data_IF_928732018323
#
_entry.id   IF_928732018323
#
_cell.length_a   1.000
_cell.length_b   1.000
_cell.length_c   1.000
_cell.angle_alpha   90.00
_cell.angle_beta   90.00
_cell.angle_gamma   90.00
#
_symmetry.space_group_name_H-M   'P 1'
#
loop_
_entity.id
_entity.type
_entity.pdbx_description
1 polymer ?
#
# COMPACT_ATOMS: atom_id res chain seq x y z
N UNK A 1 -11.11 2.04 19.27
CA UNK A 1 -11.32 3.09 18.86
C UNK A 1 -10.05 3.47 17.37
N UNK A 2 -10.75 3.80 16.70
CA UNK A 2 -10.16 4.39 15.27
C UNK A 2 -9.28 6.22 15.40
N UNK A 3 -8.60 6.05 15.36
CA UNK A 3 -7.73 7.71 14.87
C UNK A 3 -7.48 7.74 13.62
N UNK A 4 -7.86 8.70 12.94
CA UNK A 4 -7.31 8.73 11.47
C UNK A 4 -6.45 10.17 11.59
N UNK A 5 -5.08 9.65 11.41
CA UNK A 5 -4.25 11.13 11.26
C UNK A 5 -3.99 11.78 9.78
N UNK A 6 -4.61 13.10 9.28
CA UNK A 6 -4.49 12.99 7.94
C UNK A 6 -3.97 14.77 8.00
N UNK A 7 -3.49 14.28 6.68
CA UNK A 7 -2.11 15.71 5.98
C UNK A 7 -1.64 15.23 5.04
N UNK A 8 -0.84 16.26 4.33
CA UNK A 8 -0.22 16.28 3.65
C UNK A 8 1.32 15.89 3.43
N UNK A 9 1.90 15.32 2.86
CA UNK A 9 3.83 14.52 3.19
C UNK A 9 4.08 16.01 3.54
N UNK A 10 5.24 15.52 4.31
CA UNK A 10 5.96 16.67 5.01
C UNK A 10 5.08 17.22 6.56
N UNK A 11 3.91 16.96 6.58
CA UNK A 11 3.14 17.48 7.72
C UNK A 11 3.29 16.86 9.02
N UNK A 12 4.07 16.15 9.26
CA UNK A 12 4.31 15.91 10.81
C UNK A 12 3.70 14.43 10.57
N UNK A 13 3.17 13.57 10.17
CA UNK A 13 2.07 12.51 10.72
C UNK A 13 3.45 11.38 11.26
N UNK A 14 4.32 11.33 10.77
CA UNK A 14 4.90 9.79 11.35
C UNK A 14 5.69 10.49 12.29
N UNK A 15 6.31 11.66 12.60
CA UNK A 15 6.77 12.38 13.75
C UNK A 15 5.73 12.33 14.94
N UNK A 16 4.58 12.59 15.02
CA UNK A 16 3.21 12.36 15.44
C UNK A 16 3.46 11.03 16.27
N UNK A 17 3.45 10.20 15.31
CA UNK A 17 2.50 8.86 15.75
C UNK A 17 4.14 8.47 16.18
N UNK A 18 5.41 8.14 16.01
CA UNK A 18 6.73 8.10 16.85
C UNK A 18 6.59 8.24 18.24
N UNK A 19 6.51 10.01 18.32
CA UNK A 19 6.24 10.39 19.30
C UNK A 19 5.14 9.69 20.13
N UNK A 20 4.19 9.16 19.86
CA UNK A 20 3.13 8.42 20.65
C UNK A 20 3.73 7.35 21.46
N UNK A 21 4.20 7.00 20.05
CA UNK A 21 5.10 5.14 20.73
C UNK A 21 6.14 5.54 21.93
N UNK A 22 7.13 6.44 21.79
CA UNK A 22 7.94 7.03 22.44
C UNK A 22 7.49 6.82 23.80
N UNK A 23 6.11 7.66 23.57
CA UNK A 23 5.26 7.99 25.28
C UNK A 23 4.59 6.97 25.70
N UNK A 24 4.37 6.31 24.85
CA UNK A 24 3.75 4.68 25.35
C UNK A 24 4.81 3.73 25.63
N UNK A 25 5.96 4.09 24.93
CA UNK A 25 7.09 2.77 25.95
C UNK A 25 7.44 3.35 26.90
N UNK A 26 7.86 4.97 27.27
CA UNK A 26 8.21 5.48 28.43
C UNK A 26 6.62 4.87 29.27
N UNK A 27 5.62 4.79 29.37
CA UNK A 27 4.87 4.54 30.14
C UNK A 27 4.94 2.54 30.40
N UNK A 28 5.61 2.06 29.79
CA UNK A 28 5.84 0.45 29.62
C UNK A 28 4.57 0.31 29.20
N UNK A 29 3.88 1.01 27.74
CA UNK A 29 2.92 0.09 27.74
C UNK A 29 3.29 0.00 26.06
N UNK A 30 3.09 -1.44 25.69
CA UNK A 30 3.22 -2.47 24.54
C UNK A 30 2.50 -1.68 22.83
N UNK A 31 3.08 -1.92 22.02
CA UNK A 31 2.60 -0.51 20.64
C UNK A 31 2.73 -1.85 19.58
N UNK A 32 1.98 -1.89 18.00
CA UNK A 32 1.74 -2.97 17.26
C UNK A 32 2.22 -1.62 16.18
N UNK A 33 3.07 -1.82 15.59
CA UNK A 33 3.32 -0.75 14.39
C UNK A 33 3.20 -0.99 13.00
N UNK A 34 2.17 -1.07 12.20
CA UNK A 34 2.50 -1.65 11.16
C UNK A 34 2.29 -0.73 9.54
N UNK A 35 3.55 -1.34 9.00
CA UNK A 35 4.12 -0.77 7.70
C UNK A 35 4.31 -1.76 6.85
N UNK A 36 3.99 -0.93 4.89
CA UNK A 36 4.44 -1.79 3.96
C UNK A 36 5.69 -3.16 4.43
N UNK A 37 5.75 -3.90 3.53
CA UNK A 37 6.50 -4.80 3.50
C UNK A 37 8.29 -4.31 3.35
N UNK A 38 7.97 -3.51 2.00
CA UNK A 38 9.68 -3.07 1.90
C UNK A 38 10.11 -1.59 2.84
N UNK A 39 8.92 -1.26 3.90
CA UNK A 39 10.03 -0.28 4.68
C UNK A 39 10.07 -1.22 6.45
N UNK A 40 9.70 -1.86 6.01
CA UNK A 40 9.75 -2.73 7.80
C UNK A 40 10.95 -2.85 8.29
N UNK A 41 12.33 -2.90 7.50
CA UNK A 41 13.77 -2.92 7.85
C UNK A 41 14.25 -1.55 8.52
N UNK A 42 13.80 -0.68 7.61
CA UNK A 42 13.75 0.60 7.16
C UNK A 42 13.56 1.36 8.45
N UNK A 43 12.40 1.18 9.09
CA UNK A 43 11.33 1.33 10.12
C UNK A 43 12.00 0.76 11.58
N UNK A 44 11.81 -0.39 11.75
CA UNK A 44 13.13 -1.24 12.41
C UNK A 44 14.60 -0.33 12.88
N UNK A 45 15.10 -0.12 11.77
CA UNK A 45 16.24 0.45 12.56
C UNK A 45 15.73 1.99 13.02
N UNK A 46 14.99 2.81 12.56
CA UNK A 46 14.45 4.39 12.45
C UNK A 46 14.06 4.05 13.81
N UNK A 47 13.26 3.27 14.61
CA UNK A 47 12.67 2.95 15.35
C UNK A 47 14.06 2.87 16.80
N UNK A 48 14.18 1.84 16.56
CA UNK A 48 15.66 1.45 17.22
C UNK A 48 16.64 3.08 17.76
N UNK A 49 16.72 3.74 16.83
CA UNK A 49 18.02 4.60 16.47
C UNK A 49 16.77 5.75 17.75
N UNK A 50 15.36 6.10 17.01
CA UNK A 50 14.92 7.01 18.33
C UNK A 50 14.07 6.43 19.37
N UNK A 51 14.18 5.38 19.60
CA UNK A 51 13.73 5.19 20.90
C UNK A 51 15.05 4.73 21.79
N UNK A 52 16.04 3.85 20.98
CA UNK A 52 17.18 3.01 21.87
C UNK A 52 16.99 1.61 22.46
N UNK A 53 17.80 1.15 22.93
CA UNK A 53 17.74 -0.46 23.42
C UNK A 53 16.42 -0.86 24.11
N UNK A 54 15.95 0.29 25.61
CA UNK A 54 15.13 0.47 26.16
C UNK A 54 13.69 0.12 25.93
N UNK A 55 13.96 1.42 25.19
CA UNK A 55 11.76 1.24 24.66
C UNK A 55 11.81 0.52 23.38
N UNK A 56 12.48 0.28 23.05
CA UNK A 56 12.10 -0.37 21.37
C UNK A 56 11.71 -1.77 21.92
N UNK A 57 12.31 -2.08 23.19
CA UNK A 57 11.31 -3.83 23.65
C UNK A 57 9.94 -3.52 23.56
N UNK A 58 9.11 -2.11 24.08
CA UNK A 58 8.22 -1.66 23.67
C UNK A 58 6.97 -1.90 22.32
N UNK A 59 7.99 -1.62 21.48
CA UNK A 59 7.37 -1.76 19.72
C UNK A 59 7.71 -2.89 18.91
N UNK A 60 6.48 -3.67 18.46
CA UNK A 60 6.42 -4.72 17.54
C UNK A 60 5.99 -4.08 16.00
N UNK A 61 6.76 -4.55 15.17
CA UNK A 61 7.23 -3.76 14.22
C UNK A 61 6.58 -5.11 12.99
N UNK A 62 5.57 -5.19 12.19
CA UNK A 62 5.21 -6.11 11.52
C UNK A 62 4.63 -4.91 9.79
N UNK A 63 4.63 -6.36 9.01
CA UNK A 63 3.84 -5.60 7.81
C UNK A 63 2.52 -6.60 7.94
N UNK A 64 1.53 -6.47 7.08
CA UNK A 64 0.13 -7.23 7.32
C UNK A 64 0.44 -8.73 7.06
N UNK A 65 1.49 -8.99 6.41
CA UNK A 65 1.99 -10.29 5.87
C UNK A 65 2.42 -10.94 7.35
N UNK A 66 3.39 -10.67 8.02
CA UNK A 66 4.19 -10.20 9.23
C UNK A 66 3.27 -11.35 10.44
N UNK A 67 2.28 -9.77 10.48
CA UNK A 67 1.71 -9.71 11.49
C UNK A 67 0.78 -11.17 11.47
N UNK A 68 -0.15 -11.65 10.28
CA UNK A 68 -1.09 -12.96 9.93
C UNK A 68 -0.17 -13.90 10.55
N UNK A 69 1.31 -13.88 9.43
CA UNK A 69 2.14 -15.53 10.09
C UNK A 69 2.41 -15.49 11.47
N UNK A 70 2.16 -14.61 12.53
CA UNK A 70 2.57 -14.22 13.67
C UNK A 70 1.25 -15.05 14.76
N UNK A 71 0.07 -14.63 13.68
CA UNK A 71 -1.22 -14.68 14.48
C UNK A 71 -1.49 -16.42 13.79
N UNK A 72 -1.38 -16.84 12.70
CA UNK A 72 -1.71 -18.40 12.48
C UNK A 72 -0.69 -18.76 12.98
N UNK A 73 0.72 -18.79 13.66
CA UNK A 73 1.69 -19.27 14.64
C UNK A 73 1.24 -19.63 15.97
N UNK A 74 0.22 -18.48 16.27
CA UNK A 74 0.04 -18.52 17.88
C UNK A 74 -1.51 -19.45 18.13
N UNK A 75 -2.40 -19.03 16.84
CA UNK A 75 -3.67 -19.40 17.10
C UNK A 75 -4.07 -20.58 16.28
N UNK A 76 -3.11 -21.41 15.04
CA UNK A 76 -3.29 -22.16 14.30
C UNK A 76 -3.20 -21.93 12.77
N UNK A 77 -3.02 -23.33 12.01
CA UNK A 77 -2.89 -22.51 10.10
C UNK A 77 -2.08 -21.68 9.59
N UNK A 78 -0.45 -22.13 10.44
CA UNK A 78 0.00 -21.71 10.03
C UNK A 78 1.30 -22.80 8.71
N UNK A 79 0.45 -24.65 9.43
CA UNK A 79 1.02 -25.02 8.52
C UNK A 79 0.78 -25.59 6.97
N UNK A 80 -0.23 -24.79 6.61
CA UNK A 80 -0.32 -24.64 5.28
C UNK A 80 0.47 -23.82 4.20
N UNK A 81 1.00 -24.21 3.39
CA UNK A 81 2.26 -23.86 2.62
C UNK A 81 1.56 -22.19 1.85
N UNK A 82 2.45 -21.05 1.31
CA UNK A 82 2.03 -20.12 0.64
C UNK A 82 2.58 -20.55 -1.15
N UNK A 83 1.76 -20.40 -1.66
CA UNK A 83 1.97 -20.32 -2.89
C UNK A 83 2.81 -19.26 -3.47
N UNK A 84 4.16 -19.84 -4.24
CA UNK A 84 4.78 -18.90 -4.74
C UNK A 84 4.39 -17.95 -6.02
N UNK A 85 4.67 -16.96 -6.18
CA UNK A 85 4.53 -16.74 -8.05
C UNK A 85 4.63 -17.79 -9.33
N UNK A 86 5.67 -18.28 -9.38
CA UNK A 86 5.94 -19.57 -10.13
C UNK A 86 4.47 -20.37 -10.05
N UNK A 87 4.42 -21.06 -8.64
CA UNK A 87 3.52 -21.60 -8.53
C UNK A 87 2.39 -21.45 -9.02
N UNK A 88 1.88 -20.18 -9.24
CA UNK A 88 0.51 -19.57 -9.43
C UNK A 88 0.43 -19.47 -10.71
N UNK A 89 1.20 -19.53 -11.21
CA UNK A 89 1.25 -19.78 -12.80
C UNK A 89 0.90 -21.16 -13.36
N UNK A 90 1.93 -21.98 -12.73
CA UNK A 90 1.65 -23.69 -12.92
C UNK A 90 0.49 -23.89 -12.57
N UNK A 91 -0.34 -23.42 -11.38
CA UNK A 91 -1.88 -23.76 -10.82
C UNK A 91 -2.51 -23.49 -12.19
N UNK A 92 -2.58 -22.27 -12.97
CA UNK A 92 -3.91 -21.48 -13.17
C UNK A 92 -3.62 -22.36 -15.09
N UNK A 93 -2.25 -22.94 -15.05
CA UNK A 93 -1.56 -23.83 -16.64
C UNK A 93 -2.62 -24.93 -15.74
N UNK A 94 -1.84 -25.64 -15.19
CA UNK A 94 -2.98 -26.70 -14.72
C UNK A 94 -4.82 -26.75 -14.59
N UNK A 95 -5.44 -25.79 -14.23
CA UNK A 95 -6.80 -25.28 -13.79
C UNK A 95 -7.17 -24.74 -15.48
N UNK A 96 -6.56 -24.54 -16.15
CA UNK A 96 -6.79 -24.39 -17.70
C UNK A 96 -6.93 -25.68 -18.72
N UNK A 97 -5.90 -26.84 -17.88
CA UNK A 97 -5.64 -28.11 -18.84
C UNK A 97 -7.11 -28.83 -18.21
N UNK A 98 -7.87 -28.49 -17.22
CA UNK A 98 -8.80 -29.45 -16.65
C UNK A 98 -9.96 -28.85 -17.40
N UNK A 99 -9.98 -27.84 -17.32
CA UNK A 99 -11.11 -27.36 -18.26
C UNK A 99 -11.29 -27.12 -19.78
N UNK A 100 -10.07 -27.96 -20.17
CA UNK A 100 -10.06 -27.96 -21.53
C UNK A 100 -10.98 -27.84 -22.28
N UNK A 101 -12.03 -28.45 -22.18
CA UNK A 101 -12.84 -28.69 -23.00
C UNK A 101 -14.12 -27.39 -23.09
N UNK A 102 -14.26 -26.70 -22.29
CA UNK A 102 -14.99 -25.46 -21.84
C UNK A 102 -14.21 -24.12 -22.13
N UNK A 103 -12.65 -23.92 -22.26
CA UNK A 103 -12.31 -22.86 -22.48
C UNK A 103 -11.50 -23.08 -23.84
N UNK A 104 -12.48 -22.11 -24.81
CA UNK A 104 -12.28 -22.21 -26.03
C UNK A 104 -11.51 -20.80 -26.64
N UNK A 105 -12.11 -19.61 -26.33
CA UNK A 105 -11.12 -18.04 -26.16
C UNK A 105 -9.93 -18.17 -25.83
N UNK A 106 -9.44 -18.62 -24.27
CA UNK A 106 -7.88 -18.78 -24.25
C UNK A 106 -6.92 -20.23 -25.11
N UNK A 107 -8.36 -21.46 -25.47
CA UNK A 107 -7.53 -22.66 -25.48
C UNK A 107 -5.93 -22.69 -26.14
N UNK A 108 -5.68 -21.37 -27.32
CA UNK A 108 -4.41 -21.20 -28.22
C UNK A 108 -3.11 -20.97 -27.09
N UNK A 109 -3.86 -20.09 -25.91
CA UNK A 109 -2.86 -19.57 -25.04
C UNK A 109 -2.55 -20.81 -23.65
N UNK A 110 -3.25 -21.81 -23.72
CA UNK A 110 -3.08 -23.06 -22.34
C UNK A 110 -1.35 -23.16 -22.84
N UNK A 111 -0.58 -23.48 -23.46
CA UNK A 111 0.34 -23.50 -23.45
C UNK A 111 2.15 -22.38 -22.68
N UNK A 112 1.57 -21.53 -23.47
CA UNK A 112 2.10 -20.07 -22.87
C UNK A 112 2.47 -19.83 -21.65
N UNK A 113 3.70 -20.03 -21.15
CA UNK A 113 3.91 -19.92 -19.88
C UNK A 113 3.70 -17.96 -19.81
N UNK A 114 3.99 -17.48 -20.37
CA UNK A 114 3.83 -15.87 -20.41
C UNK A 114 2.17 -15.50 -20.04
N UNK A 115 1.46 -16.08 -20.57
CA UNK A 115 -0.20 -15.96 -20.24
C UNK A 115 -0.60 -16.38 -19.40
N UNK A 116 0.14 -17.71 -18.95
CA UNK A 116 0.12 -18.46 -17.37
C UNK A 116 0.08 -17.55 -16.42
N UNK A 117 1.38 -16.96 -16.46
CA UNK A 117 1.47 -15.75 -15.33
C UNK A 117 1.21 -14.56 -15.60
N UNK A 118 0.62 -14.59 -16.79
CA UNK A 118 -0.80 -12.84 -16.67
C UNK A 118 -2.01 -13.17 -16.07
N UNK A 119 -2.10 -14.49 -16.36
CA UNK A 119 -3.29 -14.93 -16.01
C UNK A 119 -3.50 -15.07 -14.48
N UNK A 120 -2.33 -15.26 -13.50
CA UNK A 120 -1.85 -15.88 -12.37
C UNK A 120 -2.08 -14.12 -11.69
N UNK A 121 -1.16 -12.92 -12.48
CA UNK A 121 -1.41 -11.77 -12.06
C UNK A 121 -2.81 -11.19 -12.09
N UNK A 122 -3.50 -11.22 -13.05
CA UNK A 122 -4.82 -11.04 -13.04
C UNK A 122 -6.02 -11.50 -12.19
N UNK A 123 -5.93 -12.99 -11.92
CA UNK A 123 -6.00 -13.63 -10.55
C UNK A 123 -6.16 -13.14 -9.15
N UNK A 124 -4.72 -12.68 -9.58
CA UNK A 124 -4.30 -12.15 -7.50
C UNK A 124 -4.54 -10.43 -7.84
N UNK A 125 -5.34 -9.85 -8.61
CA UNK A 125 -5.47 -8.36 -9.15
C UNK A 125 -6.90 -8.68 -8.56
N UNK A 126 -7.73 -9.60 -9.14
CA UNK A 126 -8.55 -9.77 -8.98
C UNK A 126 -9.16 -10.30 -7.60
N UNK A 127 -8.34 -10.84 -6.78
CA UNK A 127 -8.57 -11.73 -5.08
C UNK A 127 -8.21 -10.14 -4.43
N UNK A 128 -7.24 -9.58 -4.49
CA UNK A 128 -7.11 -8.00 -3.88
C UNK A 128 -7.91 -6.96 -3.80
N UNK A 129 -9.28 -6.87 -4.89
CA UNK A 129 -10.11 -5.66 -5.25
C UNK A 129 -10.92 -6.83 -4.33
N UNK A 130 -11.08 -8.23 -3.69
CA UNK A 130 -12.17 -8.54 -3.41
C UNK A 130 -13.15 -9.54 -4.30
N UNK A 131 -12.71 -9.56 -5.45
CA UNK A 131 -13.51 -9.99 -6.44
C UNK A 131 -13.05 -11.54 -6.49
N UNK A 132 -14.29 -12.29 -6.80
CA UNK A 132 -14.72 -13.67 -6.40
C UNK A 132 -14.90 -14.25 -7.85
N UNK A 133 -14.53 -15.99 -7.93
CA UNK A 133 -14.94 -16.52 -9.57
C UNK A 133 -16.76 -16.07 -9.76
N UNK A 134 -17.28 -16.46 -9.01
CA UNK A 134 -18.66 -16.02 -8.98
C UNK A 134 -19.29 -15.01 -9.33
N UNK A 135 -18.78 -13.57 -8.74
CA UNK A 135 -18.88 -11.97 -8.86
C UNK A 135 -18.29 -12.01 -10.50
N UNK A 136 -17.29 -12.12 -11.00
CA UNK A 136 -16.69 -12.31 -12.02
C UNK A 136 -17.15 -12.86 -13.04
N UNK A 137 -18.60 -14.04 -12.92
CA UNK A 137 -19.06 -14.85 -13.63
C UNK A 137 -20.07 -13.69 -14.16
N UNK A 138 -20.87 -13.11 -12.82
CA UNK A 138 -21.92 -12.55 -12.83
C UNK A 138 -21.68 -10.95 -13.95
N UNK A 139 -20.89 -10.92 -13.49
CA UNK A 139 -20.29 -9.50 -14.34
C UNK A 139 -19.95 -10.03 -16.07
N UNK A 140 -19.42 -10.60 -16.43
CA UNK A 140 -19.39 -11.46 -17.86
C UNK A 140 -20.74 -11.69 -18.27
N UNK A 141 -22.05 -11.87 -17.60
CA UNK A 141 -23.18 -11.19 -18.29
C UNK A 141 -24.22 -10.67 -18.29
N UNK A 142 -22.91 -9.22 -17.66
CA UNK A 142 -24.03 -7.65 -17.70
C UNK A 142 -23.90 -7.38 -19.32
N UNK A 143 -24.76 -6.31 -19.67
CA UNK A 143 -24.71 -6.01 -20.65
C UNK A 143 -23.78 -5.24 -21.17
N UNK A 144 -23.26 -5.03 -22.56
CA UNK A 144 -21.85 -4.60 -22.87
C UNK A 144 -20.00 -5.42 -22.32
N UNK A 145 -20.47 -6.70 -21.34
CA UNK A 145 -19.13 -7.03 -21.09
C UNK A 145 -19.20 -8.36 -22.14
N UNK A 146 -17.46 -8.61 -22.27
CA UNK A 146 -17.42 -9.63 -22.96
C UNK A 146 -17.52 -10.98 -22.77
N UNK A 147 -18.73 -11.86 -22.79
CA UNK A 147 -18.74 -12.47 -22.47
C UNK A 147 -17.75 -13.91 -22.29
N UNK A 148 -17.58 -14.08 -23.58
CA UNK A 148 -16.36 -15.41 -23.24
C UNK A 148 -15.41 -15.20 -22.69
N UNK A 149 -15.01 -13.74 -22.72
CA UNK A 149 -13.33 -13.75 -22.61
C UNK A 149 -13.47 -13.67 -21.01
N UNK A 150 -14.64 -13.15 -19.94
CA UNK A 150 -14.83 -12.91 -18.93
C UNK A 150 -15.14 -14.41 -18.15
N UNK A 151 -16.24 -15.02 -18.81
CA UNK A 151 -16.58 -16.04 -18.40
C UNK A 151 -15.59 -17.22 -18.75
N UNK A 152 -14.78 -17.52 -19.39
CA UNK A 152 -13.74 -18.41 -19.33
C UNK A 152 -12.33 -17.64 -18.10
N UNK A 153 -12.30 -16.32 -18.11
CA UNK A 153 -11.38 -16.42 -16.56
C UNK A 153 -12.32 -16.80 -16.14
N UNK A 154 -13.38 -16.41 -15.85
CA UNK A 154 -13.89 -16.87 -14.11
C UNK A 154 -13.87 -18.06 -13.77
N UNK A 155 -14.17 -18.84 -14.77
CA UNK A 155 -14.09 -20.49 -15.03
C UNK A 155 -12.53 -20.97 -14.52
N UNK A 156 -11.80 -20.10 -15.05
CA UNK A 156 -9.77 -20.70 -14.74
C UNK A 156 -10.01 -20.24 -13.49
N UNK A 157 -10.25 -19.00 -12.88
CA UNK A 157 -10.35 -18.57 -11.57
C UNK A 157 -11.09 -19.67 -10.66
N UNK A 158 -12.16 -20.52 -10.80
CA UNK A 158 -12.90 -21.27 -10.09
C UNK A 158 -12.20 -22.41 -10.04
N UNK A 159 -11.57 -23.12 -11.16
CA UNK A 159 -10.66 -24.64 -10.66
C UNK A 159 -9.25 -23.52 -10.21
N UNK A 160 -9.20 -22.44 -10.44
CA UNK A 160 -7.67 -22.52 -10.04
C UNK A 160 -7.84 -22.47 -8.40
N UNK A 161 -8.81 -21.65 -7.98
CA UNK A 161 -9.42 -21.52 -6.59
C UNK A 161 -9.62 -23.24 -5.64
N UNK A 162 -10.18 -23.87 -6.60
CA UNK A 162 -10.38 -25.31 -6.05
C UNK A 162 -8.75 -26.11 -5.90
N UNK A 163 -8.17 -25.82 -6.91
CA UNK A 163 -6.87 -26.51 -6.58
C UNK A 163 -6.30 -26.38 -6.12
N UNK A 164 -5.90 -24.81 -5.49
CA UNK A 164 -5.61 -23.99 -4.45
C UNK A 164 -5.94 -24.89 -3.34
N UNK A 165 -6.93 -24.39 -2.89
CA UNK A 165 -7.76 -25.22 -1.39
C UNK A 165 -6.66 -26.26 -1.30
N UNK A 166 -6.59 -27.29 -2.10
CA UNK A 166 -5.78 -28.78 -1.77
C UNK A 166 -4.45 -28.93 -1.41
N UNK A 167 -3.86 -27.39 -1.49
CA UNK A 167 -2.00 -27.80 -2.41
C UNK A 167 -1.48 -26.35 -1.18
N UNK A 168 -2.32 -25.41 -1.04
CA UNK A 168 -1.33 -24.45 -0.77
C UNK A 168 -2.57 -23.12 -0.38
N UNK A 169 -2.15 -22.01 -0.07
CA UNK A 169 -2.93 -21.08 0.08
C UNK A 169 -2.33 -19.46 -0.34
N UNK A 170 -2.94 -18.53 -0.83
CA UNK A 170 -2.46 -17.39 -1.66
C UNK A 170 -2.28 -16.37 -0.28
N UNK A 171 -1.37 -15.70 -0.18
CA UNK A 171 -0.46 -14.43 0.73
C UNK A 171 -1.73 -13.68 1.12
N UNK A 172 -3.06 -13.30 0.43
CA UNK A 172 -3.79 -12.48 0.38
C UNK A 172 -4.96 -13.18 1.17
N UNK A 173 -5.17 -14.72 1.16
CA UNK A 173 -5.95 -15.45 1.65
C UNK A 173 -5.38 -15.85 3.10
N UNK A 174 -4.00 -15.78 3.64
CA UNK A 174 -3.21 -15.69 4.62
C UNK A 174 -3.52 -14.94 5.33
N UNK A 175 -3.76 -14.08 5.15
CA UNK A 175 -4.07 -12.59 5.28
C UNK A 175 -5.48 -12.50 6.21
N UNK A 176 -6.40 -13.14 5.15
CA UNK A 176 -7.68 -13.22 5.83
C UNK A 176 -8.07 -14.47 6.59
N UNK A 177 -7.32 -15.77 6.49
CA UNK A 177 -7.38 -16.32 7.67
C UNK A 177 -6.95 -15.85 9.19
N UNK A 178 -5.67 -15.26 8.96
CA UNK A 178 -4.99 -14.65 10.37
C UNK A 178 -6.64 -13.68 10.69
N UNK A 179 -6.93 -12.95 10.00
CA UNK A 179 -8.29 -12.05 10.50
C UNK A 179 -9.33 -12.51 11.17
N UNK A 180 -9.67 -13.66 10.48
CA UNK A 180 -10.62 -14.97 11.30
C UNK A 180 -10.00 -15.10 12.50
N UNK A 181 -8.78 -15.83 12.76
CA UNK A 181 -8.05 -15.91 14.53
C UNK A 181 -7.83 -14.77 15.07
N UNK A 182 -8.42 -13.66 14.93
CA UNK A 182 -7.68 -12.03 15.57
C UNK A 182 -9.10 -12.62 17.00
N UNK A 183 -7.99 -12.22 18.29
CA UNK A 183 -9.14 -12.63 19.40
C UNK A 183 -8.38 -10.89 20.52
N UNK A 184 -9.04 -10.45 21.07
CA UNK A 184 -8.98 -9.62 22.14
C UNK A 184 -7.46 -9.79 22.75
N UNK A 185 -7.43 -11.34 23.39
CA UNK A 185 -6.08 -11.25 23.94
C UNK A 185 -5.13 -10.49 23.02
N UNK A 186 -4.72 -11.30 21.60
CA UNK A 186 -3.37 -10.65 21.19
C UNK A 186 -3.29 -9.18 21.70
N UNK A 187 -3.94 -8.14 21.13
CA UNK A 187 -4.06 -6.87 21.48
C UNK A 187 -4.81 -6.12 22.88
N UNK A 188 -4.49 -7.48 24.03
CA UNK A 188 -4.81 -6.36 25.20
C UNK A 188 -3.39 -5.98 25.76
N UNK A 189 -3.86 -4.72 26.40
CA UNK A 189 -2.92 -3.44 26.41
C UNK A 189 -1.59 -3.08 25.45
N UNK A 190 -2.01 -3.26 24.48
CA UNK A 190 -1.31 -3.08 22.81
C UNK A 190 -2.17 -1.88 22.01
N UNK A 191 -1.45 -0.83 21.68
CA UNK A 191 -2.58 -0.10 20.97
C UNK A 191 -2.08 -0.69 19.23
N UNK A 192 -2.51 -0.49 18.05
CA UNK A 192 -2.27 -0.74 16.75
C UNK A 192 -1.88 0.96 16.11
N UNK A 193 -0.74 0.59 15.57
CA UNK A 193 -0.35 1.78 14.51
C UNK A 193 -0.22 1.62 13.09
N UNK A 194 -0.76 2.19 12.23
CA UNK A 194 -0.24 2.28 10.88
C UNK A 194 -0.18 2.89 9.96
N UNK A 195 1.02 3.14 8.94
CA UNK A 195 1.80 4.37 8.85
C UNK A 195 2.20 3.54 7.26
N UNK A 196 2.44 4.65 6.50
CA UNK A 196 2.98 4.66 5.00
C UNK A 196 2.33 4.11 4.25
N UNK A 197 0.60 3.90 4.29
CA UNK A 197 0.10 3.20 3.35
C UNK A 197 -0.87 3.87 2.65
N UNK A 198 -0.93 3.58 1.31
CA UNK A 198 -1.87 4.91 0.44
C UNK A 198 -2.73 3.68 0.10
N UNK A 199 -2.99 3.13 0.30
CA UNK A 199 -4.13 1.91 0.25
C UNK A 199 -4.52 0.86 0.91
N UNK A 200 -5.67 0.47 0.92
CA UNK A 200 -5.71 -0.99 1.92
C UNK A 200 -6.46 -2.45 0.99
N UNK A 201 -5.95 -2.98 0.73
CA UNK A 201 -6.65 -3.96 -0.38
C UNK A 201 -8.05 -5.02 -0.07
N UNK A 202 -8.13 -5.77 -0.43
CA UNK A 202 -9.70 -6.52 0.50
C UNK A 202 -9.35 -7.35 1.71
N UNK A 203 -7.61 -8.08 1.29
CA UNK A 203 -7.04 -9.22 2.39
C UNK A 203 -6.92 -7.95 4.00
N UNK A 204 -5.99 -6.71 3.09
CA UNK A 204 -6.05 -5.98 4.25
C UNK A 204 -7.13 -4.95 5.25
N UNK A 205 -8.02 -4.71 4.62
CA UNK A 205 -9.48 -4.22 5.04
C UNK A 205 -10.06 -5.43 5.82
N UNK A 206 -10.05 -6.84 5.63
CA UNK A 206 -10.57 -7.88 6.52
C UNK A 206 -9.97 -7.87 7.89
N UNK A 207 -8.60 -7.84 7.55
CA UNK A 207 -7.47 -7.27 8.89
C UNK A 207 -7.68 -6.21 9.86
N UNK A 208 -7.79 -4.93 9.24
CA UNK A 208 -8.65 -3.96 9.94
C UNK A 208 -10.22 -3.88 10.31
N UNK A 209 -10.77 -4.60 10.01
CA UNK A 209 -12.23 -4.82 10.15
C UNK A 209 -11.91 -5.62 11.66
N UNK A 210 -11.32 -6.51 11.42
CA UNK A 210 -11.14 -7.73 12.35
C UNK A 210 -10.74 -7.16 14.01
N UNK A 211 -9.57 -6.04 13.77
CA UNK A 211 -8.56 -5.50 14.99
C UNK A 211 -9.85 -4.14 15.17
N UNK A 212 -10.67 -3.21 14.23
CA UNK A 212 -11.40 -2.43 14.98
C UNK A 212 -12.38 -2.35 16.31
N UNK A 213 -12.60 -3.78 16.27
CA UNK A 213 -14.00 -4.44 17.46
C UNK A 213 -12.81 -4.32 18.62
N UNK A 214 -10.97 -5.01 18.64
CA UNK A 214 -10.84 -5.29 19.42
C UNK A 214 -9.49 -4.63 20.39
N UNK A 215 -8.93 -3.59 19.56
CA UNK A 215 -7.88 -2.82 19.73
C UNK A 215 -8.04 -1.10 19.33
N UNK A 216 -7.59 -0.69 19.90
CA UNK A 216 -7.08 1.10 19.59
C UNK A 216 -6.81 1.45 18.59
N UNK A 217 -7.07 1.56 17.43
CA UNK A 217 -6.18 1.45 15.98
C UNK A 217 -5.77 3.06 15.34
N UNK A 218 -4.69 3.18 15.52
CA UNK A 218 -4.10 4.61 14.92
C UNK A 218 -3.96 4.85 13.41
N UNK A 219 -4.34 5.42 12.38
CA UNK A 219 -3.66 4.96 11.12
C UNK A 219 -3.74 6.51 10.41
N UNK A 220 -2.31 7.02 10.01
CA UNK A 220 -1.70 8.00 9.17
C UNK A 220 -1.86 7.95 7.77
N UNK A 221 -2.50 8.87 7.04
CA UNK A 221 -3.02 9.20 5.68
C UNK A 221 -2.09 9.93 4.81
N UNK A 222 -1.69 10.42 4.08
CA UNK A 222 -1.55 11.43 3.27
C UNK A 222 -2.32 11.73 2.13
N UNK A 223 -3.07 12.83 2.44
CA UNK A 223 -4.42 13.32 3.05
C UNK A 223 -4.74 15.48 3.20
N UNK A 224 -5.26 16.07 2.28
CA UNK A 224 -5.08 17.26 2.10
C UNK A 224 -5.93 17.22 3.22
N UNK A 225 -6.39 18.83 3.11
CA UNK A 225 -7.76 19.44 4.10
C UNK A 225 -8.89 19.79 3.20
N UNK A 226 -9.31 19.03 2.05
CA UNK A 226 -10.42 19.08 1.08
C UNK A 226 -11.61 18.85 2.30
N UNK A 227 -13.13 19.16 1.74
CA UNK A 227 -13.87 18.28 2.11
C UNK A 227 -13.52 16.36 1.84
N UNK A 228 -14.82 15.83 2.79
CA UNK A 228 -15.06 14.34 2.26
C UNK A 228 -15.31 14.38 1.53
N UNK A 229 -16.38 14.93 0.62
CA UNK A 229 -17.06 14.80 -0.69
C UNK A 229 -16.38 15.05 -1.82
N UNK A 230 -15.68 16.07 -1.50
CA UNK A 230 -14.39 16.35 -2.73
C UNK A 230 -14.04 14.79 -3.57
N UNK A 231 -14.29 14.82 -4.94
CA UNK A 231 -14.11 13.57 -5.62
C UNK A 231 -13.37 13.80 -6.84
N UNK A 232 -11.90 14.83 -6.27
CA UNK A 232 -11.32 15.08 -7.52
C UNK A 232 -10.16 15.18 -6.80
N UNK A 233 -8.87 15.90 -7.62
CA UNK A 233 -7.67 16.11 -6.76
C UNK A 233 -6.84 14.59 -6.83
N UNK A 234 -5.68 15.34 -6.53
CA UNK A 234 -4.33 14.37 -5.89
C UNK A 234 -4.69 13.83 -5.18
N UNK A 235 -5.48 14.12 -4.36
CA UNK A 235 -5.93 13.32 -2.52
C UNK A 235 -6.78 12.57 -2.64
N UNK A 236 -7.86 12.44 -4.30
CA UNK A 236 -9.03 11.78 -3.97
C UNK A 236 -8.92 10.47 -3.43
N UNK A 237 -8.10 9.59 -3.88
CA UNK A 237 -7.86 8.61 -3.60
C UNK A 237 -7.81 7.99 -2.18
N UNK A 238 -6.93 9.30 -1.57
CA UNK A 238 -6.71 8.99 -0.21
C UNK A 238 -8.30 8.99 1.07
N UNK A 239 -8.78 10.49 0.10
CA UNK A 239 -10.11 10.85 1.01
C UNK A 239 -11.18 9.25 0.95
N UNK A 240 -11.19 8.84 -0.17
CA UNK A 240 -12.06 7.60 -0.26
C UNK A 240 -11.42 6.67 0.68
N UNK A 241 -9.97 6.35 0.79
CA UNK A 241 -9.39 5.01 1.84
C UNK A 241 -10.42 5.90 2.84
N UNK A 242 -9.87 7.51 3.37
CA UNK A 242 -10.42 7.43 4.52
C UNK A 242 -11.43 7.24 5.00
N UNK A 243 -12.62 7.49 4.48
CA UNK A 243 -13.88 8.04 3.97
C UNK A 243 -14.34 5.39 4.53
N UNK A 244 -13.81 4.85 3.42
CA UNK A 244 -13.83 3.78 3.80
C UNK A 244 -13.38 3.25 5.66
N UNK A 245 -12.10 3.98 6.02
CA UNK A 245 -12.16 3.41 7.49
C UNK A 245 -13.45 4.09 8.41
N UNK A 246 -13.45 5.26 8.01
CA UNK A 246 -14.73 5.48 8.98
C UNK A 246 -15.98 5.11 8.86
N UNK A 247 -16.14 4.34 7.79
CA UNK A 247 -17.47 3.20 7.29
C UNK A 247 -17.09 1.99 8.48
N UNK A 248 -15.95 1.48 8.41
CA UNK A 248 -15.92 0.41 8.81
C UNK A 248 -15.45 0.61 10.21
N UNK A 249 -15.34 1.70 10.61
CA UNK A 249 -15.52 2.27 12.02
C UNK A 249 -16.82 2.16 12.99
N UNK A 250 -17.97 2.80 11.93
CA UNK A 250 -18.89 2.85 12.11
C UNK A 250 -19.88 1.14 12.49
N UNK A 251 -19.74 0.75 11.38
CA UNK A 251 -20.42 -0.78 10.90
C UNK A 251 -19.73 -1.84 11.98
N UNK A 252 -18.32 -1.26 12.62
CA UNK A 252 -18.13 -1.92 14.22
C UNK A 252 -18.50 -1.70 15.09
N UNK A 253 -19.32 -0.48 15.13
CA UNK A 253 -20.00 0.45 16.20
C UNK A 253 -18.71 0.74 17.26
N UNK A 254 -17.63 1.46 16.57
CA UNK A 254 -15.89 1.62 17.05
C UNK A 254 -16.33 3.38 17.27
N UNK A 255 -16.04 4.16 17.80
CA UNK A 255 -16.08 5.64 17.77
C UNK A 255 -14.70 6.05 16.72
N UNK A 256 -14.83 7.14 16.01
CA UNK A 256 -13.62 7.38 14.86
C UNK A 256 -13.46 8.77 15.70
N UNK A 257 -11.87 9.18 15.47
CA UNK A 257 -11.42 10.64 15.51
C UNK A 257 -10.71 10.75 14.46
N UNK A 258 -11.00 12.06 13.84
CA UNK A 258 -9.60 13.02 13.22
C UNK A 258 -8.77 13.64 13.85
N UNK A 259 -7.47 13.49 13.27
CA UNK A 259 -6.49 14.76 13.50
C UNK A 259 -6.03 15.51 12.42
N UNK A 260 -6.26 16.33 12.22
CA UNK A 260 -5.55 17.30 11.03
C UNK A 260 -4.66 17.84 11.09
N UNK A 261 -3.31 17.51 9.89
CA UNK A 261 -2.34 18.40 10.20
C UNK A 261 -2.15 19.27 8.81
N UNK A 262 -2.02 20.41 9.38
CA UNK A 262 -2.24 21.61 8.46
C UNK A 262 -0.78 21.78 8.07
N UNK A 263 0.34 22.17 9.16
CA UNK A 263 1.65 22.48 8.55
C UNK A 263 2.49 21.67 7.88
N UNK A 264 3.38 22.60 6.99
CA UNK A 264 4.22 21.71 6.66
C UNK A 264 5.82 21.43 7.21
N UNK A 265 5.87 20.48 7.84
CA UNK A 265 7.28 20.83 8.96
C UNK A 265 8.72 20.28 7.64
N UNK A 266 8.22 19.83 6.48
CA UNK A 266 9.73 19.47 6.22
C UNK A 266 10.22 20.61 5.08
N UNK A 267 9.40 21.53 4.17
CA UNK A 267 10.05 22.61 4.05
C UNK A 267 10.18 23.86 4.47
N UNK A 268 9.95 24.05 5.86
CA UNK A 268 10.50 24.96 6.51
C UNK A 268 11.10 26.12 6.21
N UNK A 269 12.48 25.56 5.47
CA UNK A 269 13.57 26.15 5.17
C UNK A 269 13.61 26.46 3.43
N UNK A 270 12.63 25.90 2.92
CA UNK A 270 12.07 26.44 1.47
C UNK A 270 11.15 26.39 0.81
N UNK A 271 10.20 27.52 1.54
CA UNK A 271 9.30 27.79 1.11
C UNK A 271 8.39 27.11 -0.37
N UNK A 272 9.67 27.66 -1.48
CA UNK A 272 8.97 27.35 -2.59
C UNK A 272 8.61 26.11 -2.89
N UNK A 273 9.51 25.31 -2.19
CA UNK A 273 9.36 23.37 -2.46
C UNK A 273 7.58 23.37 -1.72
N UNK A 274 7.42 24.24 -0.56
CA UNK A 274 6.27 24.16 0.23
C UNK A 274 4.74 24.61 -0.93
N UNK A 275 5.32 25.27 -1.51
CA UNK A 275 4.53 26.22 -2.21
C UNK A 275 3.89 25.32 -3.46
N UNK A 276 4.96 24.34 -3.89
CA UNK A 276 4.81 23.85 -5.05
C UNK A 276 4.01 22.37 -4.81
N UNK A 277 4.01 21.88 -3.50
CA UNK A 277 2.96 21.09 -3.09
C UNK A 277 1.54 21.21 -2.68
N UNK A 278 1.32 23.01 -2.49
CA UNK A 278 0.23 23.54 -2.37
C UNK A 278 -0.66 23.48 -4.09
N UNK A 279 0.23 24.01 -4.96
CA UNK A 279 0.07 23.73 -6.43
C UNK A 279 -0.20 22.85 -6.69
N UNK A 280 0.35 21.63 -6.84
CA UNK A 280 -0.48 20.35 -7.23
C UNK A 280 -1.53 19.21 -6.16
N UNK A 281 -1.38 20.56 -5.23
CA UNK A 281 -2.96 19.87 -4.90
C UNK A 281 -3.81 20.82 -4.80
N UNK A 282 -3.83 21.81 -5.50
CA UNK A 282 -4.89 22.84 -6.34
C UNK A 282 -4.23 23.66 -7.12
N UNK A 283 -4.96 23.46 -8.50
CA UNK A 283 -4.07 24.47 -9.89
C UNK A 283 -4.52 25.66 -9.79
N UNK A 284 -5.58 26.16 -8.91
CA UNK A 284 -6.28 27.34 -8.56
C UNK A 284 -5.48 27.81 -7.63
N UNK A 285 -4.44 27.31 -6.66
CA UNK A 285 -3.75 28.09 -5.76
C UNK A 285 -2.29 28.92 -6.09
N UNK A 286 -2.67 30.11 -6.27
CA UNK A 286 -1.38 31.19 -6.27
C UNK A 286 -0.32 31.40 -5.55
N UNK A 287 1.02 31.12 -6.09
CA UNK A 287 2.12 31.05 -4.92
C UNK A 287 2.84 32.38 -4.77
N UNK A 288 3.55 32.45 -3.45
CA UNK A 288 3.44 33.68 -2.63
C UNK A 288 4.77 34.05 -2.62
N UNK A 289 5.48 32.89 -2.17
CA UNK A 289 7.13 32.53 -2.10
C UNK A 289 8.16 33.21 -2.94
N UNK A 290 8.67 33.79 -2.51
CA UNK A 290 9.96 34.55 -3.27
C UNK A 290 11.37 33.71 -3.98
N UNK A 291 11.55 33.46 -4.91
CA UNK A 291 12.58 32.92 -5.65
C UNK A 291 13.72 33.46 -5.93
N UNK A 292 14.79 32.89 -4.94
CA UNK A 292 16.11 33.26 -4.98
C UNK A 292 16.78 32.77 -6.08
N UNK A 293 17.42 33.65 -7.13
CA UNK A 293 17.90 33.15 -8.52
C UNK A 293 19.36 32.70 -8.10
N UNK A 294 19.68 33.30 -7.21
CA UNK A 294 21.59 32.56 -6.91
C UNK A 294 21.32 31.09 -6.08
N UNK A 295 20.22 30.78 -5.46
CA UNK A 295 19.94 29.48 -4.84
C UNK A 295 18.36 28.90 -5.48
N UNK A 296 18.70 28.36 -6.37
CA UNK A 296 17.18 27.72 -6.78
C UNK A 296 16.62 26.68 -5.93
N UNK A 297 15.40 26.83 -5.22
CA UNK A 297 15.33 25.29 -4.90
C UNK A 297 14.89 23.90 -5.85
N UNK A 298 14.21 24.97 -6.96
CA UNK A 298 13.90 24.00 -8.31
C UNK A 298 14.59 24.33 -9.15
N UNK A 299 15.17 23.82 -10.55
CA UNK A 299 15.86 23.88 -11.28
C UNK A 299 15.12 23.05 -12.89
N UNK A 300 14.93 23.57 -13.89
CA UNK A 300 13.99 23.27 -14.83
C UNK A 300 15.40 23.04 -15.83
N UNK A 301 15.54 21.96 -16.56
CA UNK A 301 16.61 21.50 -17.54
C UNK A 301 15.67 20.80 -18.74
N UNK A 302 15.69 21.06 -19.68
CA UNK A 302 15.21 20.81 -20.74
C UNK A 302 16.36 20.17 -21.59
N UNK A 303 16.29 18.54 -22.13
CA UNK A 303 17.40 17.97 -22.57
C UNK A 303 17.20 17.84 -24.36
N UNK A 304 17.86 17.93 -25.29
CA UNK A 304 17.97 17.56 -26.53
C UNK A 304 17.78 16.27 -27.51
N UNK A 305 18.04 15.24 -26.26
CA UNK A 305 17.79 13.65 -26.32
C UNK A 305 17.81 12.97 -25.16
N UNK A 306 17.22 12.06 -24.95
CA UNK A 306 17.38 10.74 -23.46
C UNK A 306 18.87 10.72 -23.21
N UNK A 307 19.54 10.80 -23.47
CA UNK A 307 21.35 10.54 -23.91
C UNK A 307 21.76 11.70 -22.91
N UNK A 308 21.26 13.23 -23.46
CA UNK A 308 21.78 14.14 -22.76
C UNK A 308 21.33 14.49 -21.47
N UNK A 309 19.66 14.07 -21.39
CA UNK A 309 18.84 14.22 -20.33
C UNK A 309 20.19 13.59 -18.89
N UNK A 310 20.05 11.87 -19.51
CA UNK A 310 21.05 11.36 -18.58
C UNK A 310 22.03 11.82 -18.04
N UNK A 311 22.99 12.14 -19.17
CA UNK A 311 24.50 13.39 -19.01
C UNK A 311 24.13 13.97 -17.88
N UNK A 312 22.59 15.04 -18.00
CA UNK A 312 22.61 16.06 -17.00
C UNK A 312 22.73 15.25 -15.64
N UNK A 313 21.57 14.97 -15.47
CA UNK A 313 21.11 13.99 -14.05
C UNK A 313 22.45 13.57 -13.42
N UNK A 314 23.29 12.45 -14.19
CA UNK A 314 24.61 12.59 -13.67
C UNK A 314 25.33 13.19 -13.27
N UNK A 315 25.45 14.42 -13.83
CA UNK A 315 26.42 15.46 -13.49
C UNK A 315 25.76 16.09 -12.43
N UNK A 316 24.50 15.95 -12.44
CA UNK A 316 23.97 17.17 -11.36
C UNK A 316 23.80 16.32 -9.81
N UNK A 317 23.86 14.98 -10.14
CA UNK A 317 23.98 14.28 -8.61
C UNK A 317 25.62 13.92 -8.36
N UNK A 318 26.80 13.65 -9.51
CA UNK A 318 28.27 13.66 -9.27
C UNK A 318 28.29 15.43 -8.24
N UNK A 319 27.99 16.64 -9.21
CA UNK A 319 28.04 17.63 -8.41
C UNK A 319 27.27 17.97 -6.84
N UNK A 320 26.06 17.72 -6.91
CA UNK A 320 25.98 17.35 -5.58
C UNK A 320 26.57 16.68 -4.58
N UNK A 321 27.36 15.36 -4.56
CA UNK A 321 28.32 14.35 -4.20
C UNK A 321 29.35 15.09 -4.00
N UNK A 322 29.89 16.05 -5.17
CA UNK A 322 31.11 16.65 -4.76
C UNK A 322 30.97 18.06 -3.43
N UNK A 323 29.46 18.19 -3.78
CA UNK A 323 29.72 19.23 -2.70
C UNK A 323 28.95 18.94 -0.83
N UNK A 324 29.57 17.39 -0.89
CA UNK A 324 29.55 16.70 0.40
C UNK A 324 27.89 16.03 0.70
N UNK A 325 27.12 16.18 0.22
CA UNK A 325 25.55 15.53 0.15
C UNK A 325 25.54 14.06 -0.50
N UNK A 326 25.61 12.97 0.65
CA UNK A 326 25.72 11.77 0.46
C UNK A 326 24.86 10.86 -0.34
N UNK A 327 25.13 9.98 -1.26
CA UNK A 327 23.64 9.41 -2.31
C UNK A 327 22.56 8.85 -1.68
N UNK A 328 22.56 8.63 -0.35
CA UNK A 328 21.67 7.85 0.45
C UNK A 328 20.49 9.26 0.60
N UNK A 329 21.22 10.34 0.13
CA UNK A 329 19.85 11.06 0.41
C UNK A 329 19.52 12.34 -0.69
N UNK A 330 19.98 11.30 -1.88
CA UNK A 330 19.24 11.80 -3.27
C UNK A 330 18.73 10.35 -3.83
N UNK A 331 17.51 11.15 -4.43
CA UNK A 331 17.24 10.18 -5.03
C UNK A 331 16.53 10.68 -7.02
N UNK A 332 16.19 10.07 -7.83
CA UNK A 332 15.76 10.16 -8.76
C UNK A 332 14.67 9.66 -9.11
N UNK A 333 13.78 9.91 -9.60
CA UNK A 333 12.67 8.96 -9.92
C UNK A 333 12.72 8.54 -11.01
N UNK A 334 12.60 8.48 -11.76
CA UNK A 334 12.78 8.10 -13.01
C UNK A 334 11.49 7.75 -13.04
N UNK A 335 10.94 8.07 -13.99
CA UNK A 335 9.75 8.01 -14.15
C UNK A 335 9.91 6.80 -15.32
N UNK A 336 9.83 6.27 -15.59
CA UNK A 336 10.17 5.72 -16.29
C UNK A 336 9.15 5.85 -17.10
N UNK A 337 8.60 6.18 -17.69
CA UNK A 337 7.90 6.70 -18.03
C UNK A 337 8.06 5.35 -18.88
N UNK A 338 7.46 4.32 -19.41
CA UNK A 338 7.19 3.79 -20.72
C UNK A 338 7.41 4.29 -21.72
N UNK A 339 8.61 4.36 -22.96
CA UNK A 339 8.48 4.91 -23.97
C UNK A 339 7.74 4.47 -25.12
N UNK A 340 6.61 5.48 -25.15
CA UNK A 340 5.44 5.29 -26.03
C UNK A 340 6.46 4.97 -27.57
N UNK A 341 6.37 3.89 -27.68
CA UNK A 341 6.81 3.47 -29.18
C UNK A 341 6.51 4.70 -30.49
N UNK A 342 7.10 5.03 -30.39
CA UNK A 342 6.69 6.32 -31.88
C UNK A 342 6.37 5.26 -33.00
N UNK A 343 5.18 5.81 -33.11
CA UNK A 343 3.92 5.88 -34.40
C UNK A 343 5.01 6.05 -35.35
#
# INVERSE_FOLDING_TARGET
>A
MLTLILGPSGSGKSVRLREELRQRARSRQRSILIVPEQFTSSTEGALYHALGDELSAYVESYSFTSLAETLLRRYGGAAVPTLSEAGRAVLVRRAMDEMMDKVVYYSRQRRSAAFCQKAAETISELKSAGIRPETLADYANAPGADKDKLGELALIFGTYETLLAQTAMDPGDRVELAAKSLDQAFFAGRTVYIDEFDTFNHSKRAMLAAMLPVADVTVSLCCDQAPDQADDGVFSGARRVANTLKSMAASAGVPCKEIRLTQDMRHKDAPVLAELGLLLADPTYTPEAEVDPAAPAITYYKADSRQAEAKAVAAAVKARARAGVPYNKMAXXXXXXPAADPV
#
